data_IF_314852529112
#
_entry.id   IF_314852529112
#
_cell.length_a   1.000
_cell.length_b   1.000
_cell.length_c   1.000
_cell.angle_alpha   90.00
_cell.angle_beta   90.00
_cell.angle_gamma   90.00
#
_symmetry.space_group_name_H-M   'P 1'
#
loop_
_entity.id
_entity.type
_entity.pdbx_description
1 polymer ?
#
# COMPACT_ATOMS: atom_id res chain seq x y z
N UNK A 1 -9.29 -6.28 -13.10
CA UNK A 1 -8.93 -7.29 -12.12
C UNK A 1 -10.23 -8.56 -12.50
N UNK A 2 -9.77 -9.72 -12.47
CA UNK A 2 -10.96 -10.70 -12.22
C UNK A 2 -11.15 -10.68 -10.76
N UNK A 3 -10.34 -10.50 -10.04
CA UNK A 3 -11.18 -10.81 -8.63
C UNK A 3 -10.89 -9.31 -7.61
N UNK A 4 -11.72 -9.29 -6.30
CA UNK A 4 -11.80 -8.38 -6.42
C UNK A 4 -10.50 -7.60 -5.61
N UNK A 5 -9.84 -6.54 -5.71
CA UNK A 5 -9.04 -5.78 -5.11
C UNK A 5 -9.08 -4.54 -4.11
N UNK A 6 -7.89 -5.02 -2.84
CA UNK A 6 -8.25 -3.22 -2.08
C UNK A 6 -6.97 -2.52 -2.21
N UNK A 7 -7.13 -1.46 -2.51
CA UNK A 7 -6.18 -0.61 -2.40
C UNK A 7 -6.33 0.44 -1.14
N UNK A 8 -5.18 0.93 -0.67
CA UNK A 8 -4.68 2.19 -0.05
C UNK A 8 -4.12 2.93 -0.90
N UNK A 9 -4.43 4.40 -1.46
CA UNK A 9 -4.28 5.16 -1.88
C UNK A 9 -4.17 6.62 -1.62
N UNK A 10 -3.55 6.81 -0.48
CA UNK A 10 -3.50 8.00 0.42
C UNK A 10 -2.65 9.26 -0.49
N UNK A 11 -2.59 9.41 -1.73
CA UNK A 11 -2.59 10.36 -2.67
C UNK A 11 -2.54 11.30 -2.91
N UNK A 12 -1.81 12.63 -2.80
CA UNK A 12 -2.34 13.69 -3.47
C UNK A 12 -2.84 14.24 -4.66
N UNK A 13 -1.58 13.43 -5.69
CA UNK A 13 -2.55 12.81 -6.98
C UNK A 13 -3.21 11.51 -7.08
N UNK A 14 -4.01 11.68 -8.17
CA UNK A 14 -5.22 10.12 -7.81
C UNK A 14 -4.36 9.65 -8.44
N UNK A 15 -4.39 8.43 -8.04
CA UNK A 15 -3.63 6.74 -8.69
C UNK A 15 -2.10 7.26 -8.94
N UNK A 16 -1.69 7.75 -7.99
CA UNK A 16 -0.19 8.39 -7.86
C UNK A 16 0.54 6.96 -7.22
N UNK A 17 1.26 6.36 -8.12
CA UNK A 17 2.43 4.83 -7.40
C UNK A 17 3.66 5.52 -6.79
N UNK A 18 3.63 6.53 -7.15
CA UNK A 18 5.02 7.24 -6.62
C UNK A 18 5.21 8.03 -5.12
N UNK A 19 3.87 7.99 -4.62
CA UNK A 19 3.24 7.70 -3.62
C UNK A 19 2.86 6.46 -3.03
N UNK A 20 3.03 6.34 -1.86
CA UNK A 20 2.81 5.55 -0.69
C UNK A 20 1.57 4.98 -0.63
N UNK A 21 1.49 3.86 -1.91
CA UNK A 21 0.44 2.73 -2.02
C UNK A 21 0.62 1.56 -1.34
N UNK A 22 -0.67 1.17 -0.97
CA UNK A 22 -0.42 -0.43 -1.62
C UNK A 22 -1.73 -1.41 -1.74
N UNK A 23 -1.80 -2.08 -2.47
CA UNK A 23 -2.76 -3.54 -3.27
C UNK A 23 -2.21 -4.40 -3.23
N UNK A 24 -4.03 -5.09 -3.11
CA UNK A 24 -4.03 -6.56 -3.31
C UNK A 24 -4.99 -6.98 -3.69
N UNK A 25 -5.33 -8.50 -4.75
CA UNK A 25 -6.23 -8.74 -5.23
C UNK A 25 -6.99 -10.01 -4.01
N UNK A 26 -7.91 -9.90 -3.36
CA UNK A 26 -8.60 -10.72 -2.39
C UNK A 26 -8.65 -12.26 -2.62
N UNK A 27 -7.41 -13.12 -2.89
CA UNK A 27 -7.10 -14.23 -2.80
C UNK A 27 -6.14 -14.70 -2.48
N UNK A 28 -6.32 -16.22 -2.21
CA UNK A 28 -5.15 -16.47 -1.65
C UNK A 28 -3.65 -16.63 -2.75
N UNK A 29 -2.20 -16.23 -3.06
CA UNK A 29 -1.80 -16.34 -1.11
C UNK A 29 -1.92 -15.04 -0.72
N UNK A 30 -2.99 -14.25 -1.04
CA UNK A 30 -3.18 -12.78 -0.14
C UNK A 30 -1.51 -11.93 -0.68
N UNK A 31 -1.17 -11.91 -1.54
CA UNK A 31 0.06 -11.22 -1.52
C UNK A 31 -0.15 -9.64 -1.64
N UNK A 32 0.06 -8.89 -0.83
CA UNK A 32 0.05 -7.27 -1.21
C UNK A 32 1.28 -6.75 -1.53
N UNK A 33 1.11 -5.82 -2.14
CA UNK A 33 2.10 -5.10 -3.37
C UNK A 33 2.17 -3.62 -2.41
N UNK A 34 3.55 -3.38 -2.42
CA UNK A 34 3.28 -1.87 -1.27
C UNK A 34 4.80 -1.13 -2.17
N UNK A 35 4.29 -0.39 -2.93
CA UNK A 35 5.43 0.43 -3.53
C UNK A 35 5.24 2.35 -3.20
N UNK A 36 6.64 2.63 -3.90
CA UNK A 36 6.45 4.07 -3.73
C UNK A 36 6.63 5.01 -2.26
N UNK A 37 6.45 6.18 -1.83
CA UNK A 37 6.96 7.08 -1.02
C UNK A 37 7.71 8.27 -1.55
N UNK A 38 7.67 9.30 -1.58
CA UNK A 38 7.84 10.58 -2.05
C UNK A 38 9.25 11.13 -1.28
N UNK A 39 9.12 10.40 -0.09
CA UNK A 39 10.52 10.37 1.39
C UNK A 39 10.40 9.31 2.18
N UNK A 40 11.84 8.81 1.94
CA UNK A 40 11.76 7.99 3.19
C UNK A 40 11.56 7.64 4.50
N UNK A 41 11.28 8.63 4.88
CA UNK A 41 10.39 8.97 6.48
C UNK A 41 9.52 8.85 6.14
N UNK A 42 8.49 9.13 5.20
CA UNK A 42 6.92 8.65 5.14
C UNK A 42 6.89 7.45 5.01
N UNK A 43 7.77 6.66 4.17
CA UNK A 43 7.51 5.48 3.91
C UNK A 43 7.52 4.36 5.07
N UNK A 44 8.53 4.70 5.79
CA UNK A 44 9.11 4.05 6.79
C UNK A 44 8.24 4.31 7.99
N UNK A 45 7.62 5.10 8.37
CA UNK A 45 6.45 5.43 9.32
C UNK A 45 5.44 4.90 8.75
N UNK A 46 4.93 4.66 7.58
CA UNK A 46 3.57 3.85 7.58
C UNK A 46 4.15 2.60 7.10
N UNK A 47 5.28 1.78 6.48
CA UNK A 47 5.36 0.26 7.11
C UNK A 47 5.04 -0.08 9.00
N UNK A 48 5.84 0.62 9.29
CA UNK A 48 6.15 0.81 10.75
C UNK A 48 4.66 0.57 11.91
N UNK A 49 3.66 1.26 11.01
CA UNK A 49 2.15 1.57 11.18
C UNK A 49 1.41 0.74 10.84
N UNK A 50 1.83 0.02 9.73
CA UNK A 50 0.68 -1.03 9.01
C UNK A 50 1.68 -2.08 10.12
N UNK A 51 2.91 -2.75 10.21
CA UNK A 51 3.34 -3.85 11.24
C UNK A 51 2.49 -3.38 12.64
N UNK A 52 2.60 -2.44 12.99
CA UNK A 52 2.01 -2.61 14.70
C UNK A 52 0.69 -2.74 14.60
N UNK A 53 0.07 -2.99 13.55
CA UNK A 53 -1.38 -2.85 13.14
C UNK A 53 -1.66 -4.31 13.08
N UNK A 54 -1.12 -5.16 12.95
CA UNK A 54 -1.05 -6.85 12.19
C UNK A 54 -0.52 -7.64 13.36
N UNK A 55 1.06 -7.59 14.39
CA UNK A 55 1.62 -7.91 15.34
C UNK A 55 1.58 -7.02 16.40
#
# INVERSE_FOLDING_TARGET
>A
YSDQVIMAAGDFVQGSSIELSADAPIREPYIGYLQGGLTFDHAKIGILIALSRIL
#
